data_IF_643605096029
#
_entry.id   IF_643605096029
#
_cell.length_a   1.000
_cell.length_b   1.000
_cell.length_c   1.000
_cell.angle_alpha   90.00
_cell.angle_beta   90.00
_cell.angle_gamma   90.00
#
_symmetry.space_group_name_H-M   'P 1'
#
loop_
_entity.id
_entity.type
_entity.pdbx_description
1 polymer ?
#
# COMPACT_ATOMS: atom_id res chain seq x y z
N UNK A 1 0.68 12.37 12.51
CA UNK A 1 0.12 10.85 12.14
C UNK A 1 0.18 10.39 13.56
N UNK A 2 -1.21 9.42 13.63
CA UNK A 2 -1.01 8.62 15.21
C UNK A 2 -2.18 7.61 14.51
N UNK A 3 -1.97 6.65 15.68
CA UNK A 3 -3.27 5.46 15.62
C UNK A 3 -4.39 6.10 15.65
N UNK A 4 -5.20 4.93 15.30
CA UNK A 4 -6.98 5.09 16.06
C UNK A 4 -7.04 5.24 17.73
N UNK A 5 -6.23 3.94 18.03
CA UNK A 5 -6.01 3.77 19.27
C UNK A 5 -5.40 5.40 20.19
N UNK A 6 -4.62 5.70 20.09
CA UNK A 6 -3.98 7.22 20.58
C UNK A 6 -4.66 8.27 20.25
N UNK A 7 -5.53 8.48 19.19
CA UNK A 7 -6.95 9.05 18.97
C UNK A 7 -7.89 9.00 20.15
N UNK A 8 -8.71 8.20 20.45
CA UNK A 8 -9.55 7.30 21.69
C UNK A 8 -9.05 7.39 22.69
N UNK A 9 -7.86 7.34 23.02
CA UNK A 9 -6.98 7.81 24.24
C UNK A 9 -6.97 9.10 25.00
N UNK A 10 -7.00 9.80 23.61
CA UNK A 10 -6.35 11.41 24.07
C UNK A 10 -8.42 12.02 23.88
N UNK A 11 -9.06 11.54 23.40
CA UNK A 11 -10.70 11.38 23.77
C UNK A 11 -11.09 11.44 25.21
N UNK A 12 -10.53 10.60 25.78
CA UNK A 12 -10.37 10.19 27.08
C UNK A 12 -10.37 10.93 28.27
N UNK A 13 -9.07 11.98 27.67
CA UNK A 13 -8.99 12.66 28.67
C UNK A 13 -9.66 14.51 28.21
N UNK A 14 -9.77 14.58 26.87
CA UNK A 14 -10.71 16.06 26.62
C UNK A 14 -11.69 15.61 25.33
N UNK A 15 -12.71 15.15 25.68
CA UNK A 15 -13.67 14.51 24.97
C UNK A 15 -14.64 15.66 23.91
N UNK A 16 -13.76 16.95 23.71
CA UNK A 16 -14.38 18.15 22.60
C UNK A 16 -12.95 17.89 21.99
N UNK A 17 -12.06 17.33 22.31
CA UNK A 17 -10.36 17.10 21.40
C UNK A 17 -9.81 18.48 20.97
N UNK A 18 -10.31 19.73 22.12
CA UNK A 18 -10.08 21.29 22.22
C UNK A 18 -8.65 21.77 21.38
N UNK A 19 -7.85 20.73 21.57
CA UNK A 19 -6.25 20.86 21.02
C UNK A 19 -6.35 20.82 19.38
N UNK A 20 -7.26 20.41 18.36
CA UNK A 20 -7.19 20.12 17.07
C UNK A 20 -8.57 20.92 16.21
N UNK A 21 -8.23 21.72 15.32
CA UNK A 21 -9.12 22.46 15.03
C UNK A 21 -9.55 21.50 13.61
N UNK A 22 -8.84 20.61 12.95
CA UNK A 22 -8.83 19.73 12.16
C UNK A 22 -8.53 18.47 12.62
N UNK A 23 -9.03 17.94 12.20
CA UNK A 23 -9.01 15.39 12.37
C UNK A 23 -8.86 15.60 10.99
N UNK A 24 -8.44 14.28 10.40
CA UNK A 24 -8.02 13.44 9.18
C UNK A 24 -7.94 12.04 9.37
N UNK A 25 -9.26 11.62 9.24
CA UNK A 25 -9.14 10.20 9.40
C UNK A 25 -9.14 9.53 7.75
N UNK A 26 -7.92 8.66 7.62
CA UNK A 26 -7.51 8.07 6.77
C UNK A 26 -7.73 6.94 6.33
N UNK A 27 -7.25 6.16 5.33
CA UNK A 27 -8.43 4.63 4.94
C UNK A 27 -9.28 4.54 5.31
N UNK A 28 -10.71 4.74 6.28
CA UNK A 28 -11.36 4.47 6.61
C UNK A 28 -12.31 3.30 6.24
N UNK A 29 -11.58 2.85 4.17
CA UNK A 29 -12.62 1.48 3.84
C UNK A 29 -11.95 0.15 4.52
N UNK A 30 -10.86 0.26 5.26
CA UNK A 30 -10.04 -1.12 5.44
C UNK A 30 -11.58 -1.12 7.34
N UNK A 31 -12.31 -0.36 7.53
CA UNK A 31 -13.17 -0.94 7.89
C UNK A 31 -13.00 -1.39 9.80
N UNK A 32 -11.88 -0.83 10.08
CA UNK A 32 -11.42 -1.25 11.37
C UNK A 32 -12.43 -0.87 12.53
N UNK A 33 -13.02 -1.77 13.58
CA UNK A 33 -13.48 -1.75 14.35
C UNK A 33 -13.56 -0.26 15.26
N UNK A 34 -11.85 0.34 15.21
CA UNK A 34 -11.50 1.43 15.87
C UNK A 34 -12.23 2.73 15.39
N UNK A 35 -11.79 2.77 13.74
CA UNK A 35 -12.44 3.61 12.76
C UNK A 35 -14.18 4.11 12.94
N UNK A 36 -14.60 3.14 12.90
CA UNK A 36 -16.23 3.20 13.14
C UNK A 36 -16.72 3.47 14.65
N UNK A 37 -15.40 3.39 15.64
CA UNK A 37 -16.38 3.79 17.18
C UNK A 37 -15.50 5.50 16.53
N UNK A 38 -14.56 6.28 16.70
CA UNK A 38 -13.66 7.19 16.44
C UNK A 38 -15.11 7.92 15.13
N UNK A 39 -15.78 7.44 14.04
CA UNK A 39 -16.73 7.78 13.53
C UNK A 39 -17.85 8.27 14.57
N UNK A 40 -18.21 7.52 14.78
CA UNK A 40 -19.33 7.70 15.52
C UNK A 40 -19.37 9.12 16.97
N UNK A 41 -17.99 8.84 17.09
CA UNK A 41 -17.89 9.71 18.17
C UNK A 41 -17.70 11.36 17.70
N UNK A 42 -16.98 11.12 16.67
CA UNK A 42 -16.35 12.61 15.92
C UNK A 42 -17.75 13.01 15.46
N UNK A 43 -19.00 12.12 15.07
CA UNK A 43 -19.63 12.86 14.79
C UNK A 43 -20.55 13.83 15.68
N UNK A 44 -20.84 12.97 16.90
CA UNK A 44 -21.16 13.48 18.38
C UNK A 44 -20.66 14.80 18.38
N UNK A 45 -19.78 15.04 18.23
CA UNK A 45 -18.61 16.12 18.27
C UNK A 45 -18.58 16.96 17.54
N UNK A 46 -19.03 16.90 16.43
CA UNK A 46 -19.15 17.64 15.00
C UNK A 46 -20.53 18.53 15.70
N UNK A 47 -21.25 17.73 16.21
CA UNK A 47 -22.87 18.55 16.53
C UNK A 47 -22.53 19.51 17.42
N UNK A 48 -21.13 19.19 18.35
CA UNK A 48 -21.45 20.32 19.69
C UNK A 48 -20.22 21.21 19.41
N UNK A 49 -19.87 21.05 18.53
CA UNK A 49 -18.29 21.79 18.31
C UNK A 49 -18.39 22.21 16.76
N UNK A 50 -18.69 23.20 16.53
CA UNK A 50 -18.99 23.67 15.03
C UNK A 50 -17.69 24.04 14.39
N UNK A 51 -16.61 23.99 14.97
CA UNK A 51 -15.67 25.18 14.36
C UNK A 51 -14.22 23.97 14.33
N UNK A 52 -14.84 22.32 14.65
CA UNK A 52 -13.62 21.23 14.20
C UNK A 52 -14.15 20.77 12.33
N UNK A 53 -13.28 20.76 12.00
CA UNK A 53 -13.43 20.49 10.70
C UNK A 53 -12.93 18.51 10.71
N UNK A 54 -13.83 17.90 10.02
CA UNK A 54 -13.42 16.85 9.92
C UNK A 54 -13.00 16.41 8.12
N UNK A 55 -12.21 15.68 8.04
CA UNK A 55 -11.76 15.29 6.38
C UNK A 55 -11.74 13.50 6.65
N UNK A 56 -12.35 13.05 5.65
CA UNK A 56 -12.56 11.73 5.75
C UNK A 56 -12.19 10.89 4.62
N UNK A 57 -11.13 10.07 4.27
CA UNK A 57 -10.35 10.20 3.31
C UNK A 57 -10.87 8.56 3.05
N UNK A 58 -10.74 8.02 1.82
CA UNK A 58 -11.20 6.67 1.55
C UNK A 58 -10.62 6.29 -0.30
N UNK A 59 -10.17 5.11 -0.29
CA UNK A 59 -10.04 4.50 -1.55
C UNK A 59 -11.40 3.84 -2.38
N UNK A 60 -12.29 3.27 -1.70
CA UNK A 60 -13.98 2.84 -2.06
C UNK A 60 -14.76 3.84 -2.29
N UNK A 61 -15.11 3.54 -3.27
CA UNK A 61 -16.85 3.90 -3.82
C UNK A 61 -17.90 4.74 -3.03
N UNK A 62 -17.55 4.04 -1.47
CA UNK A 62 -18.99 4.52 -0.53
C UNK A 62 -19.08 5.86 0.05
N UNK A 63 -18.46 6.78 -0.99
CA UNK A 63 -18.59 8.59 -0.40
C UNK A 63 -19.87 8.95 0.15
N UNK A 64 -20.91 7.89 -0.53
CA UNK A 64 -22.59 9.08 -0.78
C UNK A 64 -22.80 8.04 1.00
N UNK A 65 -22.57 7.48 1.22
CA UNK A 65 -22.20 6.42 3.03
C UNK A 65 -21.94 7.58 3.49
N UNK A 66 -20.75 8.00 3.51
CA UNK A 66 -20.01 8.65 4.34
C UNK A 66 -20.20 9.98 5.00
N UNK A 67 -20.81 10.50 3.21
CA UNK A 67 -21.58 11.61 3.22
C UNK A 67 -23.09 11.93 4.45
N UNK A 68 -23.61 10.70 3.77
CA UNK A 68 -24.99 10.60 4.36
C UNK A 68 -24.49 10.70 6.08
N UNK A 69 -23.31 10.17 6.63
CA UNK A 69 -23.33 9.14 7.80
C UNK A 69 -22.99 10.83 8.40
N UNK A 70 -22.04 11.77 7.65
CA UNK A 70 -21.41 12.59 8.66
C UNK A 70 -22.35 13.91 8.39
N UNK A 71 -23.36 14.19 7.64
CA UNK A 71 -24.42 14.63 6.89
C UNK A 71 -25.43 15.19 8.63
N UNK A 72 -24.98 16.72 9.36
CA UNK A 72 -25.36 17.03 10.25
C UNK A 72 -27.44 17.52 10.18
N UNK A 73 -28.09 17.87 9.16
CA UNK A 73 -28.36 18.52 8.86
C UNK A 73 -29.94 17.52 8.83
N UNK A 74 -30.95 17.89 9.16
CA UNK A 74 -32.50 17.15 9.35
C UNK A 74 -32.43 17.19 8.01
N UNK A 75 -32.88 15.71 7.20
CA UNK A 75 -33.67 16.37 5.80
C UNK A 75 -34.96 16.66 5.32
N UNK A 76 -35.12 17.52 6.16
CA UNK A 76 -36.49 18.55 6.18
C UNK A 76 -36.10 20.23 5.40
N UNK A 77 -34.84 20.23 5.66
CA UNK A 77 -33.84 21.66 5.02
C UNK A 77 -33.29 21.43 3.56
N UNK A 78 -33.87 21.40 3.12
CA UNK A 78 -33.52 21.51 1.26
C UNK A 78 -32.57 22.10 0.69
N UNK A 79 -32.12 23.00 1.70
CA UNK A 79 -30.89 24.17 1.13
C UNK A 79 -29.09 24.27 1.46
N UNK A 80 -28.63 23.18 1.92
CA UNK A 80 -27.14 23.04 1.99
C UNK A 80 -27.33 21.66 2.99
N UNK A 81 -26.15 20.81 2.35
CA UNK A 81 -25.31 19.83 2.79
C UNK A 81 -24.52 19.73 3.95
N UNK A 82 -24.10 19.75 5.26
CA UNK A 82 -22.67 20.31 5.67
C UNK A 82 -21.76 19.32 5.66
N UNK A 83 -21.79 18.12 4.60
CA UNK A 83 -21.01 17.39 4.02
C UNK A 83 -20.56 17.31 2.08
N UNK A 84 -19.35 17.62 1.87
CA UNK A 84 -18.98 17.39 0.27
C UNK A 84 -18.25 15.94 0.19
N UNK A 85 -18.46 15.53 -0.50
CA UNK A 85 -17.82 14.64 -1.45
C UNK A 85 -17.15 15.42 -2.36
N UNK A 86 -15.44 14.82 -2.47
CA UNK A 86 -14.66 15.62 -3.32
C UNK A 86 -13.74 14.10 -4.16
N UNK A 87 -14.27 13.64 -5.19
CA UNK A 87 -13.76 12.68 -5.77
C UNK A 87 -12.00 13.19 -6.42
N UNK A 88 -11.04 12.58 -6.43
CA UNK A 88 -9.98 12.74 -6.96
C UNK A 88 -9.98 11.97 -7.80
N UNK A 89 -9.94 12.12 -9.30
CA UNK A 89 -9.62 11.12 -10.03
C UNK A 89 -8.38 10.87 -10.30
N UNK A 90 -8.26 9.39 -10.01
CA UNK A 90 -6.54 8.56 -10.19
C UNK A 90 -6.71 8.32 -11.59
N UNK A 91 -5.05 8.88 -12.22
CA UNK A 91 -4.95 7.89 -13.71
C UNK A 91 -4.36 6.48 -13.11
N UNK A 92 -5.22 5.26 -13.09
CA UNK A 92 -4.88 4.15 -13.43
C UNK A 92 -4.03 4.05 -15.07
N UNK A 93 -2.93 3.03 -14.93
CA UNK A 93 -3.16 2.65 -16.48
C UNK A 93 -3.06 1.50 -16.56
N UNK A 94 -3.74 1.42 -17.93
CA UNK A 94 -4.28 -0.48 -17.73
C UNK A 94 -3.55 -1.38 -17.71
N UNK A 95 -3.63 -2.32 -16.85
CA UNK A 95 -2.85 -2.93 -16.16
C UNK A 95 -3.35 -4.46 -17.27
N UNK A 96 -1.91 -5.33 -16.98
CA UNK A 96 -2.35 -7.02 -17.71
C UNK A 96 -2.39 -7.71 -16.34
N UNK A 97 -3.34 -8.61 -16.42
CA UNK A 97 -3.16 -9.45 -15.38
C UNK A 97 -2.85 -11.38 -15.87
N UNK A 98 -2.48 -12.04 -15.58
CA UNK A 98 -1.78 -13.06 -15.78
C UNK A 98 -1.78 -13.82 -14.65
N UNK A 99 -2.48 -15.60 -14.79
CA UNK A 99 -2.99 -16.24 -14.14
C UNK A 99 -2.20 -17.48 -14.00
N UNK A 100 -1.44 -18.61 -12.99
CA UNK A 100 -1.26 -19.67 -13.54
C UNK A 100 -2.32 -20.63 -13.66
N UNK A 101 -2.27 -21.67 -14.57
CA UNK A 101 -3.32 -22.77 -15.61
C UNK A 101 -3.58 -23.84 -14.12
N UNK A 102 -2.44 -24.05 -13.28
CA UNK A 102 -2.51 -24.95 -12.10
C UNK A 102 -1.87 -24.22 -10.79
N UNK A 103 -2.58 -24.86 -9.43
CA UNK A 103 -2.24 -24.49 -8.52
C UNK A 103 -1.06 -25.11 -7.84
N UNK A 104 -0.14 -23.78 -7.83
CA UNK A 104 1.31 -24.24 -7.61
C UNK A 104 1.31 -24.33 -5.56
N UNK A 105 2.38 -25.70 -5.61
CA UNK A 105 2.46 -26.21 -4.19
C UNK A 105 3.37 -25.58 -3.51
N UNK A 106 4.61 -24.78 -4.10
CA UNK A 106 5.24 -23.68 -3.23
C UNK A 106 5.53 -22.68 -4.24
N UNK A 107 4.51 -21.46 -3.83
CA UNK A 107 4.03 -20.17 -4.10
C UNK A 107 5.38 -19.26 -3.96
N UNK A 108 6.07 -19.93 -2.73
CA UNK A 108 7.40 -18.78 -2.88
C UNK A 108 8.84 -19.17 -3.78
N UNK A 109 8.73 -20.35 -4.30
CA UNK A 109 9.48 -20.58 -5.12
C UNK A 109 9.32 -20.14 -6.69
N UNK A 110 7.85 -20.24 -6.53
CA UNK A 110 7.10 -19.72 -7.73
C UNK A 110 6.94 -18.01 -8.39
N UNK A 111 7.34 -17.66 -6.94
CA UNK A 111 7.47 -16.12 -7.12
C UNK A 111 8.99 -15.43 -6.95
N UNK A 112 9.93 -16.40 -6.76
CA UNK A 112 11.02 -16.38 -7.08
C UNK A 112 11.18 -16.19 -8.77
N UNK A 113 10.80 -17.26 -9.05
CA UNK A 113 10.95 -17.88 -10.27
C UNK A 113 10.47 -17.38 -11.46
N UNK A 114 9.17 -16.31 -10.88
CA UNK A 114 8.77 -15.48 -11.90
C UNK A 114 9.33 -14.26 -11.57
N UNK A 115 9.98 -13.45 -10.72
CA UNK A 115 11.01 -12.31 -10.21
C UNK A 115 11.74 -12.61 -11.25
N UNK A 116 12.26 -13.61 -11.54
CA UNK A 116 13.53 -13.91 -12.33
C UNK A 116 13.24 -13.85 -14.08
N UNK A 117 12.03 -14.45 -13.98
CA UNK A 117 11.90 -14.50 -15.96
C UNK A 117 11.41 -12.77 -16.27
N UNK A 118 10.31 -12.39 -15.31
CA UNK A 118 10.30 -10.55 -15.02
C UNK A 118 11.55 -9.81 -15.51
N UNK A 119 12.66 -9.62 -14.49
CA UNK A 119 13.89 -9.57 -14.60
C UNK A 119 14.69 -9.93 -15.68
N UNK A 120 14.48 -10.89 -16.25
CA UNK A 120 15.69 -11.25 -18.05
C UNK A 120 14.12 -10.97 -18.80
N UNK A 121 13.15 -11.25 -19.10
CA UNK A 121 12.35 -11.16 -20.26
C UNK A 121 11.85 -9.59 -20.20
N UNK A 122 11.12 -9.13 -19.29
CA UNK A 122 10.40 -8.03 -19.27
C UNK A 122 11.17 -6.42 -19.39
N UNK A 123 10.73 -5.74 -20.14
CA UNK A 123 11.26 -4.51 -19.95
C UNK A 123 11.44 -3.36 -18.89
N UNK A 124 12.77 -2.81 -18.09
CA UNK A 124 12.66 -1.93 -17.25
C UNK A 124 11.50 -1.41 -16.32
N UNK A 125 11.39 -2.28 -14.97
CA UNK A 125 10.41 -1.81 -14.22
C UNK A 125 10.26 -2.56 -12.96
N UNK A 126 10.35 -2.11 -11.80
CA UNK A 126 10.71 -1.95 -10.46
C UNK A 126 9.87 -3.34 -10.05
N UNK A 127 9.42 -4.20 -9.39
CA UNK A 127 8.71 -5.47 -9.15
C UNK A 127 8.56 -5.36 -7.58
N UNK A 128 6.94 -5.31 -7.33
CA UNK A 128 6.39 -6.09 -5.85
C UNK A 128 5.72 -7.16 -5.83
N UNK A 129 6.44 -7.71 -4.86
CA UNK A 129 5.63 -9.26 -5.02
C UNK A 129 5.63 -9.43 -3.56
N UNK A 130 4.09 -9.98 -3.46
CA UNK A 130 3.22 -10.07 -2.09
C UNK A 130 4.11 -11.54 -1.63
N UNK A 131 3.95 -11.51 -0.39
CA UNK A 131 4.31 -12.85 0.61
C UNK A 131 3.53 -13.20 1.64
N UNK A 132 3.02 -14.41 2.40
CA UNK A 132 2.04 -14.18 3.37
C UNK A 132 2.76 -13.74 4.46
N UNK A 133 4.38 -13.96 5.07
CA UNK A 133 4.78 -14.42 6.54
C UNK A 133 6.49 -13.89 5.98
N UNK A 134 7.05 -13.65 7.58
CA UNK A 134 8.03 -12.97 7.17
C UNK A 134 9.42 -13.89 6.76
N UNK A 135 8.97 -15.18 7.56
CA UNK A 135 9.70 -16.33 7.15
C UNK A 135 9.81 -16.56 5.64
N UNK A 136 8.73 -16.52 4.69
CA UNK A 136 8.52 -16.17 3.55
C UNK A 136 9.83 -15.20 2.70
N UNK A 137 9.11 -13.94 2.96
CA UNK A 137 10.35 -13.28 2.84
C UNK A 137 11.76 -13.11 3.00
N UNK A 138 11.96 -13.57 4.04
CA UNK A 138 13.17 -13.83 4.28
C UNK A 138 14.07 -15.16 2.94
N UNK A 139 13.34 -16.19 3.16
CA UNK A 139 13.58 -17.42 2.04
C UNK A 139 13.46 -16.88 0.89
N UNK A 140 12.96 -16.52 0.61
CA UNK A 140 12.52 -16.00 -1.05
C UNK A 140 13.52 -14.32 -1.26
N UNK A 141 13.90 -13.65 -0.61
CA UNK A 141 15.23 -12.87 0.00
C UNK A 141 16.81 -13.39 -0.38
N UNK A 142 17.11 -13.98 0.54
CA UNK A 142 17.83 -15.29 0.13
C UNK A 142 17.98 -15.99 -0.99
N UNK A 143 17.24 -16.22 -1.58
CA UNK A 143 17.46 -17.06 -3.05
C UNK A 143 17.49 -15.62 -3.98
N UNK A 144 17.07 -15.21 -3.79
CA UNK A 144 16.84 -13.94 -4.78
C UNK A 144 18.30 -12.65 -4.63
N UNK A 145 18.73 -13.18 -3.75
CA UNK A 145 20.20 -12.35 -3.54
C UNK A 145 21.17 -12.82 -3.86
N UNK A 146 21.34 -14.69 -4.09
CA UNK A 146 22.44 -15.40 -4.27
C UNK A 146 22.37 -15.08 -5.81
N UNK A 147 21.23 -15.15 -6.38
CA UNK A 147 20.77 -14.91 -8.43
C UNK A 147 21.29 -13.73 -8.50
N UNK A 148 21.00 -12.04 -7.46
CA UNK A 148 21.27 -11.25 -7.72
C UNK A 148 23.14 -11.29 -7.65
N UNK A 149 23.43 -11.00 -7.21
CA UNK A 149 25.11 -11.31 -6.93
C UNK A 149 25.78 -12.09 -7.82
N UNK A 150 25.28 -13.61 -8.52
CA UNK A 150 26.01 -13.65 -10.10
C UNK A 150 25.29 -13.37 -10.99
N UNK A 151 24.55 -12.09 -11.45
CA UNK A 151 23.69 -11.38 -12.29
C UNK A 151 24.78 -10.32 -12.10
N UNK A 152 25.09 -9.86 -10.99
CA UNK A 152 25.44 -8.19 -11.36
C UNK A 152 26.64 -8.49 -11.18
N UNK A 153 27.41 -9.46 -10.97
CA UNK A 153 28.72 -9.97 -11.68
C UNK A 153 28.76 -10.29 -13.31
N UNK A 154 28.09 -11.31 -13.56
CA UNK A 154 27.72 -11.30 -15.12
C UNK A 154 27.84 -10.06 -15.79
N UNK A 155 26.57 -9.09 -15.25
CA UNK A 155 26.67 -7.84 -15.82
C UNK A 155 27.49 -6.72 -15.86
N UNK A 156 28.88 -7.07 -15.26
CA UNK A 156 30.04 -5.84 -15.55
C UNK A 156 30.23 -6.41 -16.58
N UNK A 157 30.19 -7.43 -17.51
CA UNK A 157 30.62 -7.99 -19.12
C UNK A 157 29.61 -7.92 -20.26
N UNK A 158 28.21 -8.19 -19.48
CA UNK A 158 27.08 -8.67 -20.60
C UNK A 158 26.10 -7.25 -20.05
N UNK A 159 26.23 -6.44 -21.97
CA UNK A 159 25.09 -5.25 -21.83
C UNK A 159 23.72 -5.70 -22.31
N UNK A 160 23.40 -6.84 -22.48
CA UNK A 160 22.04 -7.31 -23.24
C UNK A 160 21.69 -8.90 -22.62
N UNK A 161 20.87 -9.13 -22.23
CA UNK A 161 20.25 -10.55 -21.67
C UNK A 161 19.92 -11.09 -23.07
N UNK A 162 20.37 -12.62 -22.57
CA UNK A 162 19.48 -13.63 -23.89
C UNK A 162 18.35 -13.67 -24.53
N UNK A 163 17.60 -13.11 -23.54
CA UNK A 163 16.30 -11.87 -24.15
C UNK A 163 16.02 -11.12 -25.40
N UNK A 164 17.40 -10.07 -25.53
CA UNK A 164 17.51 -8.89 -26.13
C UNK A 164 17.01 -8.01 -25.52
N UNK A 165 17.23 -8.24 -23.82
CA UNK A 165 16.63 -6.45 -23.25
C UNK A 165 17.85 -6.48 -22.63
N UNK A 166 17.90 -5.04 -22.69
CA UNK A 166 18.98 -4.45 -21.69
C UNK A 166 19.47 -4.69 -20.36
N UNK A 167 21.02 -5.02 -19.99
CA UNK A 167 21.31 -5.98 -19.05
C UNK A 167 20.75 -5.07 -17.82
N UNK A 168 20.32 -4.96 -16.76
CA UNK A 168 20.50 -4.51 -15.56
C UNK A 168 20.66 -5.19 -14.47
N UNK A 169 21.63 -4.37 -12.74
CA UNK A 169 21.36 -5.14 -11.66
C UNK A 169 20.34 -5.31 -11.17
N UNK A 170 20.01 -6.30 -10.17
CA UNK A 170 18.82 -6.54 -9.23
C UNK A 170 19.32 -6.01 -8.15
N UNK A 171 18.30 -5.67 -7.64
CA UNK A 171 18.38 -4.75 -5.93
C UNK A 171 16.80 -5.77 -5.17
N UNK A 172 17.24 -6.56 -4.04
CA UNK A 172 16.04 -6.66 -3.42
C UNK A 172 15.88 -5.80 -2.21
N UNK A 173 14.71 -5.30 -2.02
CA UNK A 173 14.12 -4.83 -0.30
C UNK A 173 13.07 -5.93 0.51
N UNK A 174 13.12 -6.23 1.33
CA UNK A 174 11.92 -7.14 2.54
C UNK A 174 11.39 -5.50 3.11
N UNK A 175 9.97 -5.84 3.26
CA UNK A 175 8.64 -4.89 3.76
C UNK A 175 8.07 -5.36 4.69
N UNK A 176 8.31 -5.56 5.67
CA UNK A 176 7.29 -6.75 6.35
C UNK A 176 7.08 -5.80 8.42
N UNK A 177 6.29 -6.12 9.03
CA UNK A 177 5.47 -5.13 10.08
C UNK A 177 6.37 -5.00 11.05
N UNK A 178 7.57 -6.18 11.46
CA UNK A 178 8.95 -6.49 12.61
C UNK A 178 9.91 -5.51 12.14
N UNK A 179 10.04 -4.97 10.55
CA UNK A 179 11.32 -4.44 9.81
C UNK A 179 11.16 -2.89 10.49
N UNK A 180 12.47 -2.32 10.84
CA UNK A 180 13.02 -1.51 11.79
C UNK A 180 12.95 -0.46 10.37
N UNK A 181 12.40 1.04 10.71
CA UNK A 181 11.61 2.27 10.04
C UNK A 181 12.80 2.47 8.74
N UNK A 182 13.87 2.59 9.52
CA UNK A 182 15.22 3.04 8.60
C UNK A 182 15.26 1.85 7.67
N UNK A 183 15.02 0.65 8.02
CA UNK A 183 14.82 -0.50 6.29
C UNK A 183 13.88 -0.21 5.46
N UNK A 184 12.64 0.00 6.35
CA UNK A 184 11.27 0.25 5.44
C UNK A 184 11.71 1.27 4.41
N UNK A 185 12.04 2.49 4.74
CA UNK A 185 12.21 3.35 4.12
C UNK A 185 13.10 3.48 2.45
N UNK A 186 14.00 1.75 2.62
CA UNK A 186 14.59 1.71 1.92
C UNK A 186 13.92 1.24 0.14
N UNK A 187 12.19 0.91 0.81
CA UNK A 187 11.84 0.61 -0.54
C UNK A 187 11.20 1.84 -1.34
N UNK A 188 10.83 2.84 -0.66
CA UNK A 188 10.85 4.05 -0.99
C UNK A 188 11.40 4.66 -1.41
N UNK A 189 12.84 4.70 -1.68
CA UNK A 189 13.76 5.08 -2.47
C UNK A 189 14.10 4.72 -3.65
N UNK A 190 13.97 5.59 -4.87
CA UNK A 190 14.94 5.34 -6.16
C UNK A 190 15.80 4.66 -6.09
N UNK A 191 16.07 3.40 -6.68
CA UNK A 191 17.38 2.83 -7.33
C UNK A 191 18.21 3.41 -8.45
N UNK A 192 19.35 3.36 -8.61
CA UNK A 192 20.03 4.08 -9.87
C UNK A 192 19.95 3.62 -11.14
N UNK A 193 20.29 4.15 -11.97
CA UNK A 193 19.82 4.16 -13.46
C UNK A 193 20.89 2.42 -13.46
N UNK A 194 19.70 1.80 -14.33
CA UNK A 194 20.10 0.43 -14.91
C UNK A 194 20.00 -0.73 -13.71
N UNK A 195 19.48 -0.36 -12.58
CA UNK A 195 19.02 -1.29 -11.04
C UNK A 195 17.72 -1.67 -10.98
N UNK A 196 17.06 -2.24 -11.06
CA UNK A 196 15.59 -2.81 -11.09
C UNK A 196 15.61 -3.36 -9.61
N UNK A 197 14.65 -2.65 -8.99
CA UNK A 197 14.09 -2.58 -7.30
C UNK A 197 13.31 -4.17 -7.44
N UNK A 198 13.42 -5.12 -6.36
CA UNK A 198 12.02 -6.18 -6.06
C UNK A 198 11.72 -6.05 -5.01
N UNK A 199 10.73 -5.43 -4.62
CA UNK A 199 10.02 -5.15 -3.47
C UNK A 199 9.71 -6.37 -2.97
N UNK A 200 9.69 -7.34 -1.72
CA UNK A 200 8.72 -8.50 -1.26
C UNK A 200 8.45 -7.69 0.53
N UNK A 201 7.02 -7.94 0.07
CA UNK A 201 5.88 -7.04 0.81
C UNK A 201 4.99 -8.43 1.51
N UNK A 202 4.69 -7.75 2.57
CA UNK A 202 3.15 -8.67 3.23
C UNK A 202 2.46 -7.86 2.19
N UNK A 203 0.83 -7.87 2.96
CA UNK A 203 -0.51 -7.21 2.83
C UNK A 203 -0.23 -5.31 3.25
N UNK A 204 0.93 -5.54 4.28
CA UNK A 204 1.52 -3.71 4.57
C UNK A 204 1.97 -2.60 3.33
N UNK A 205 2.68 -3.30 2.18
CA UNK A 205 2.15 -2.92 1.01
C UNK A 205 1.00 -2.61 0.20
N UNK A 206 -0.13 -3.55 0.37
CA UNK A 206 -1.48 -3.68 -0.59
C UNK A 206 -2.37 -1.96 -0.56
N UNK A 207 -2.30 -1.81 1.10
CA UNK A 207 -3.11 -0.29 1.52
C UNK A 207 -2.67 0.37 1.49
N UNK A 208 -1.42 0.74 2.48
CA UNK A 208 -1.26 1.53 3.23
C UNK A 208 -0.17 2.53 2.21
N UNK A 209 0.35 2.29 1.29
CA UNK A 209 1.78 2.55 0.93
C UNK A 209 2.02 2.33 -0.99
N UNK A 210 2.00 3.94 -1.68
CA UNK A 210 2.87 3.68 -2.79
C UNK A 210 4.18 3.79 -3.10
N UNK A 211 4.88 2.59 -3.56
CA UNK A 211 6.05 2.08 -4.08
C UNK A 211 6.32 2.90 -5.01
N UNK A 212 7.09 4.30 -5.24
CA UNK A 212 7.49 5.08 -6.68
C UNK A 212 8.47 3.65 -7.57
N UNK A 213 8.02 3.66 -8.87
CA UNK A 213 9.00 2.87 -10.03
C UNK A 213 8.43 1.57 -9.73
N UNK A 214 7.28 0.81 -9.45
CA UNK A 214 7.22 -0.07 -9.52
C UNK A 214 5.90 -0.17 -10.84
N UNK A 215 6.11 -1.58 -11.99
CA UNK A 215 5.39 -1.59 -13.19
C UNK A 215 4.95 -3.13 -13.08
N UNK A 216 5.72 -3.75 -12.67
CA UNK A 216 5.19 -5.37 -12.07
C UNK A 216 4.72 -5.37 -11.03
N UNK A 217 3.63 -6.32 -10.59
CA UNK A 217 3.01 -6.28 -8.96
C UNK A 217 2.42 -8.06 -9.35
N UNK A 218 2.45 -8.60 -8.24
CA UNK A 218 2.04 -9.91 -8.17
C UNK A 218 1.69 -10.21 -6.90
N UNK A 219 0.06 -9.43 -6.86
CA UNK A 219 -0.84 -9.40 -5.98
C UNK A 219 -1.61 -10.26 -5.34
N UNK A 220 -2.04 -11.23 -6.33
CA UNK A 220 -2.92 -12.34 -5.56
C UNK A 220 -2.20 -13.59 -5.15
N UNK A 221 -1.14 -14.00 -4.00
CA UNK A 221 -1.12 -15.21 -3.00
C UNK A 221 -2.29 -15.10 -2.49
N UNK A 222 -3.71 -14.71 -2.55
CA UNK A 222 -5.31 -15.38 -2.05
C UNK A 222 -5.22 -16.69 -2.58
N UNK A 223 -5.65 -17.28 -1.73
CA UNK A 223 -6.01 -18.79 -1.52
C UNK A 223 -7.26 -18.64 -2.05
N UNK A 224 -8.19 -18.77 -3.02
CA UNK A 224 -9.88 -19.14 -2.61
C UNK A 224 -9.81 -20.33 -1.81
#
# INVERSE_FOLDING_TARGET
>A
FMTEGVLLREMFASPLLMQYSCIVLDEVHERSQLTDVLMGLLKKIAKKRKNLKIVVSSATMDADFLKDFFNLNDKKEKGRSTSVVMAMQGRTHPIEVFYVEEPVPDFVKATVDTVIKIHENEPFGDVLAFLTSQEEILSAMDTLEAYASDNNEKNKFRKIFPSGISASNLNIVAMYGSLPHYKQVKAFQMCDRNVRKVVLATNIAETSVTIPGVVYGKSDCILV
#
